data_IF_252611300773
#
_entry.id   IF_252611300773
#
_cell.length_a   1.000
_cell.length_b   1.000
_cell.length_c   1.000
_cell.angle_alpha   90.00
_cell.angle_beta   90.00
_cell.angle_gamma   90.00
#
_symmetry.space_group_name_H-M   'P 1'
#
loop_
_entity.id
_entity.type
_entity.pdbx_description
1 polymer ?
#
# COMPACT_ATOMS: atom_id res chain seq x y z
N UNK A 1 -67.69 -78.92 48.78
CA UNK A 1 -69.51 -79.90 48.90
C UNK A 1 -69.22 -80.51 49.94
N UNK A 2 -70.22 -80.79 51.37
CA UNK A 2 -70.28 -81.34 52.47
C UNK A 2 -71.58 -82.73 51.82
N UNK A 3 -71.10 -83.47 52.16
CA UNK A 3 -72.02 -84.66 52.43
C UNK A 3 -73.23 -84.70 53.78
N UNK A 4 -74.22 -84.82 53.32
CA UNK A 4 -75.20 -84.58 54.67
C UNK A 4 -75.71 -85.52 55.43
N UNK A 5 -75.83 -86.27 56.74
CA UNK A 5 -75.97 -87.31 57.17
C UNK A 5 -77.19 -87.95 56.35
N UNK A 6 -78.31 -87.52 55.86
CA UNK A 6 -79.24 -87.84 54.81
C UNK A 6 -78.49 -88.33 53.47
N UNK A 7 -77.25 -88.61 53.47
CA UNK A 7 -77.05 -89.03 51.84
C UNK A 7 -77.02 -88.16 50.85
N UNK A 8 -77.90 -87.46 51.34
CA UNK A 8 -77.81 -85.79 49.90
C UNK A 8 -76.56 -85.12 50.02
N UNK A 9 -76.26 -84.82 48.76
CA UNK A 9 -75.23 -83.27 49.03
C UNK A 9 -75.63 -82.43 48.94
N UNK A 10 -75.15 -81.42 49.47
CA UNK A 10 -76.00 -79.98 49.36
C UNK A 10 -74.54 -79.15 48.87
N UNK A 11 -75.32 -78.24 47.53
CA UNK A 11 -76.58 -78.49 47.17
C UNK A 11 -76.88 -79.43 46.45
N UNK A 12 -78.01 -79.46 45.59
CA UNK A 12 -79.00 -80.33 45.17
C UNK A 12 -78.74 -80.56 43.50
N UNK A 13 -78.33 -79.78 43.14
CA UNK A 13 -77.73 -79.17 41.58
C UNK A 13 -76.02 -79.12 41.92
N UNK A 14 -75.27 -79.82 40.97
CA UNK A 14 -74.07 -80.35 40.88
C UNK A 14 -73.28 -78.26 40.67
N UNK A 15 -72.27 -78.19 40.70
CA UNK A 15 -71.81 -77.06 40.16
C UNK A 15 -71.72 -77.12 38.56
N UNK A 16 -72.36 -76.15 38.37
CA UNK A 16 -72.09 -76.22 36.63
C UNK A 16 -71.20 -75.03 36.30
N UNK A 17 -69.71 -76.00 36.07
CA UNK A 17 -68.65 -76.19 35.34
C UNK A 17 -68.81 -75.06 33.87
N UNK A 18 -69.19 -73.56 33.92
CA UNK A 18 -69.07 -72.76 32.92
C UNK A 18 -67.65 -72.36 32.66
N UNK A 19 -67.20 -72.58 31.30
CA UNK A 19 -66.34 -72.07 30.59
C UNK A 19 -65.97 -71.09 30.77
N UNK A 20 -64.95 -70.23 31.61
CA UNK A 20 -64.59 -68.72 31.47
C UNK A 20 -63.75 -68.24 30.59
N UNK A 21 -64.89 -67.56 29.48
CA UNK A 21 -64.21 -67.44 28.20
C UNK A 21 -64.30 -65.33 28.14
N UNK A 22 -63.55 -64.65 27.83
CA UNK A 22 -63.50 -63.19 27.71
C UNK A 22 -63.75 -62.65 26.99
N UNK A 23 -64.29 -61.80 26.52
CA UNK A 23 -65.15 -61.03 25.59
C UNK A 23 -63.75 -61.09 24.46
N UNK A 24 -64.24 -61.03 23.14
CA UNK A 24 -63.38 -60.82 22.01
C UNK A 24 -62.96 -59.01 22.16
N UNK A 25 -61.78 -58.95 22.25
CA UNK A 25 -60.96 -57.59 22.12
C UNK A 25 -61.20 -57.27 20.33
N UNK A 26 -61.22 -55.69 20.48
CA UNK A 26 -61.96 -54.78 20.05
C UNK A 26 -60.61 -54.43 18.89
N UNK A 27 -60.96 -54.23 17.74
CA UNK A 27 -59.55 -53.51 16.72
C UNK A 27 -58.68 -53.13 16.87
N UNK A 28 -57.39 -53.01 17.28
CA UNK A 28 -56.65 -51.70 17.99
C UNK A 28 -56.12 -50.71 16.54
N UNK A 29 -56.79 -49.24 16.70
CA UNK A 29 -56.33 -48.93 15.66
C UNK A 29 -55.06 -48.48 15.63
N UNK A 30 -54.04 -48.51 14.19
CA UNK A 30 -53.47 -48.14 13.99
C UNK A 30 -51.86 -49.25 14.83
N UNK A 31 -52.48 -50.47 14.74
CA UNK A 31 -51.95 -51.43 15.48
C UNK A 31 -52.57 -52.98 15.24
N UNK A 32 -52.02 -53.48 16.12
CA UNK A 32 -52.66 -55.18 15.79
C UNK A 32 -52.57 -55.67 17.73
N UNK A 33 -53.79 -56.72 17.50
CA UNK A 33 -53.87 -57.94 18.79
C UNK A 33 -54.34 -59.02 18.37
N UNK A 34 -53.30 -59.70 19.34
CA UNK A 34 -53.52 -61.01 18.84
C UNK A 34 -53.44 -61.97 20.46
N UNK A 35 -54.58 -62.87 20.52
CA UNK A 35 -55.13 -63.30 20.99
C UNK A 35 -54.50 -64.81 21.17
N UNK A 36 -54.41 -65.82 22.25
CA UNK A 36 -54.38 -67.03 22.25
C UNK A 36 -55.56 -67.67 22.79
N UNK A 37 -55.35 -68.84 22.56
CA UNK A 37 -56.50 -69.63 23.12
C UNK A 37 -58.13 -69.57 23.06
N UNK A 38 -58.60 -68.82 22.17
CA UNK A 38 -59.79 -68.10 21.94
C UNK A 38 -60.72 -68.01 22.67
N UNK A 39 -59.32 -66.89 23.11
CA UNK A 39 -60.01 -65.84 24.77
C UNK A 39 -60.39 -66.32 26.22
N UNK A 40 -60.30 -68.05 26.12
CA UNK A 40 -60.62 -68.86 27.10
C UNK A 40 -59.97 -68.22 28.54
N UNK A 41 -60.20 -68.37 30.10
CA UNK A 41 -59.09 -68.63 31.15
C UNK A 41 -57.68 -68.65 30.60
N UNK A 42 -56.98 -67.81 31.28
CA UNK A 42 -55.62 -67.23 31.05
C UNK A 42 -55.04 -67.33 29.65
N UNK A 43 -55.31 -66.77 29.17
CA UNK A 43 -55.67 -66.59 27.61
C UNK A 43 -54.56 -65.18 27.67
N UNK A 44 -53.28 -65.11 26.44
CA UNK A 44 -53.05 -63.69 26.68
C UNK A 44 -53.22 -62.78 25.55
N UNK A 45 -53.73 -61.73 25.10
CA UNK A 45 -53.90 -60.82 24.21
C UNK A 45 -52.55 -60.10 24.15
N UNK A 46 -51.87 -60.11 23.23
CA UNK A 46 -50.57 -58.99 23.09
C UNK A 46 -50.85 -57.77 21.94
N UNK A 47 -50.36 -56.60 22.30
CA UNK A 47 -50.22 -55.75 21.60
C UNK A 47 -49.07 -55.04 20.68
N UNK A 48 -49.47 -54.44 19.81
CA UNK A 48 -48.61 -54.00 19.13
C UNK A 48 -49.16 -53.25 18.10
N UNK A 49 -48.29 -51.94 18.50
CA UNK A 49 -48.35 -50.60 17.53
C UNK A 49 -47.89 -50.82 15.96
N UNK A 50 -48.36 -49.95 14.57
CA UNK A 50 -48.00 -50.36 13.40
C UNK A 50 -46.65 -49.21 13.36
N UNK A 51 -45.69 -49.11 12.43
CA UNK A 51 -44.81 -48.32 12.66
C UNK A 51 -45.28 -46.52 12.17
N UNK A 52 -44.45 -45.84 13.03
CA UNK A 52 -44.66 -44.27 13.35
C UNK A 52 -45.74 -44.13 14.82
N UNK A 53 -46.16 -45.72 15.17
CA UNK A 53 -47.16 -45.66 16.54
C UNK A 53 -46.26 -45.47 17.58
N UNK A 54 -46.52 -45.12 18.99
CA UNK A 54 -46.30 -45.54 20.39
C UNK A 54 -47.23 -46.48 21.21
N UNK A 55 -47.00 -47.30 21.53
CA UNK A 55 -48.00 -48.23 22.23
C UNK A 55 -48.25 -47.26 23.84
N UNK A 56 -49.72 -46.55 24.28
CA UNK A 56 -49.81 -46.02 25.52
C UNK A 56 -50.34 -46.99 26.21
N UNK A 57 -50.37 -47.79 27.36
CA UNK A 57 -50.89 -48.36 28.12
C UNK A 57 -50.57 -50.40 28.31
N UNK A 58 -50.87 -50.92 28.51
CA UNK A 58 -50.55 -52.12 29.08
C UNK A 58 -50.08 -53.15 27.63
N UNK A 59 -48.52 -53.36 27.60
CA UNK A 59 -48.49 -54.22 26.32
C UNK A 59 -48.91 -55.25 26.09
N UNK A 60 -49.83 -56.06 26.73
CA UNK A 60 -50.32 -57.91 27.31
C UNK A 60 -51.85 -57.26 28.16
N UNK A 61 -53.04 -58.08 27.61
CA UNK A 61 -53.90 -58.19 29.07
C UNK A 61 -54.60 -59.70 28.94
N UNK A 62 -54.05 -60.19 30.17
CA UNK A 62 -54.51 -61.38 30.24
C UNK A 62 -56.58 -61.93 31.08
N UNK A 63 -56.97 -62.88 30.56
CA UNK A 63 -57.99 -63.53 30.35
C UNK A 63 -58.09 -63.93 32.54
N UNK A 64 -59.15 -63.36 33.12
CA UNK A 64 -58.63 -63.71 34.56
C UNK A 64 -59.95 -64.46 35.13
N UNK A 65 -60.17 -64.64 36.33
CA UNK A 65 -61.30 -65.60 36.63
C UNK A 65 -62.40 -65.36 36.37
N UNK A 66 -62.40 -63.63 36.51
CA UNK A 66 -63.52 -63.32 36.78
C UNK A 66 -64.11 -63.07 35.17
N UNK A 67 -64.01 -63.32 34.26
CA UNK A 67 -64.36 -63.40 32.88
C UNK A 67 -63.72 -61.80 32.25
N UNK A 68 -63.23 -61.16 32.83
CA UNK A 68 -62.70 -59.66 32.36
C UNK A 68 -61.26 -59.94 31.36
N UNK A 69 -60.71 -58.96 31.16
CA UNK A 69 -59.15 -58.76 30.75
C UNK A 69 -58.96 -57.76 31.56
N UNK A 70 -57.30 -58.42 32.23
CA UNK A 70 -56.73 -57.84 33.20
C UNK A 70 -56.22 -56.48 33.21
N UNK A 71 -56.46 -55.64 31.99
CA UNK A 71 -56.08 -54.29 31.68
C UNK A 71 -56.89 -53.87 30.40
N UNK A 72 -57.12 -52.19 30.47
CA UNK A 72 -57.72 -51.65 29.61
C UNK A 72 -56.84 -51.83 28.55
N UNK A 73 -57.80 -51.77 27.30
CA UNK A 73 -57.52 -51.30 25.70
C UNK A 73 -56.01 -50.24 25.69
N UNK A 74 -54.89 -50.96 25.02
CA UNK A 74 -54.20 -49.72 24.98
C UNK A 74 -54.02 -48.61 23.70
N UNK A 75 -53.72 -47.84 23.80
CA UNK A 75 -53.67 -46.54 22.34
C UNK A 75 -52.75 -46.26 21.94
N UNK A 76 -52.60 -46.65 20.25
CA UNK A 76 -51.53 -46.48 19.18
C UNK A 76 -51.58 -44.95 19.51
N UNK A 77 -50.53 -44.02 19.72
CA UNK A 77 -50.53 -42.88 19.74
C UNK A 77 -49.40 -42.35 18.45
N UNK A 78 -49.68 -41.39 17.47
CA UNK A 78 -48.53 -40.85 16.86
C UNK A 78 -46.99 -40.70 17.29
N UNK A 79 -46.10 -41.74 16.73
CA UNK A 79 -44.60 -40.49 17.29
C UNK A 79 -44.78 -38.95 16.47
N UNK A 80 -44.56 -37.89 17.37
CA UNK A 80 -43.99 -36.85 16.94
C UNK A 80 -43.28 -36.46 18.11
N UNK A 81 -42.19 -35.56 16.91
CA UNK A 81 -40.80 -35.47 17.27
C UNK A 81 -40.74 -33.94 17.74
N UNK A 82 -40.24 -33.19 18.63
CA UNK A 82 -40.12 -31.61 19.12
C UNK A 82 -39.61 -31.19 17.95
N UNK A 83 -39.82 -29.75 17.98
CA UNK A 83 -39.66 -28.60 16.92
C UNK A 83 -38.15 -28.45 16.88
N UNK A 84 -37.99 -28.87 15.74
CA UNK A 84 -36.27 -28.27 15.41
C UNK A 84 -36.19 -26.77 15.44
N UNK A 85 -35.30 -26.26 16.20
CA UNK A 85 -34.82 -24.61 15.76
C UNK A 85 -34.56 -24.31 14.68
N UNK A 86 -34.60 -22.78 14.33
CA UNK A 86 -34.04 -22.15 12.77
C UNK A 86 -32.74 -21.93 13.39
N UNK A 87 -31.46 -22.17 12.52
CA UNK A 87 -30.02 -22.22 12.79
C UNK A 87 -29.83 -20.53 12.39
N UNK A 88 -29.41 -19.78 13.41
CA UNK A 88 -28.93 -18.13 13.19
C UNK A 88 -27.95 -18.75 11.76
N UNK A 89 -28.64 -17.20 11.02
CA UNK A 89 -27.87 -17.23 9.53
C UNK A 89 -28.17 -18.40 8.68
N UNK A 90 -29.16 -18.90 8.97
CA UNK A 90 -29.79 -20.27 7.89
C UNK A 90 -31.22 -20.47 8.14
N UNK A 91 -31.75 -21.54 7.48
CA UNK A 91 -32.92 -21.63 7.31
C UNK A 91 -33.19 -23.31 7.72
N UNK A 92 -34.24 -23.46 7.54
CA UNK A 92 -35.01 -25.14 7.88
C UNK A 92 -35.93 -25.52 7.05
N UNK A 93 -35.88 -26.03 6.07
CA UNK A 93 -36.94 -26.61 5.48
C UNK A 93 -37.03 -28.43 5.72
N UNK A 94 -38.87 -28.65 6.53
CA UNK A 94 -38.84 -29.37 6.80
C UNK A 94 -40.46 -30.19 6.19
N UNK A 95 -40.26 -31.47 6.26
CA UNK A 95 -41.47 -31.60 5.36
C UNK A 95 -42.84 -32.25 6.51
N UNK A 96 -42.38 -32.18 8.09
CA UNK A 96 -43.29 -32.37 8.97
C UNK A 96 -42.66 -32.71 10.00
N UNK A 97 -43.20 -32.79 11.32
CA UNK A 97 -42.28 -33.29 12.68
C UNK A 97 -43.04 -35.17 12.95
N UNK A 98 -43.87 -35.97 11.74
CA UNK A 98 -44.06 -36.89 12.61
C UNK A 98 -42.65 -38.18 12.32
N UNK A 99 -43.23 -38.89 12.78
CA UNK A 99 -42.20 -40.38 11.95
C UNK A 99 -42.07 -40.78 11.03
N UNK A 100 -40.44 -40.75 10.35
CA UNK A 100 -40.30 -40.62 8.93
C UNK A 100 -39.93 -39.57 8.14
N UNK A 101 -40.60 -38.29 8.85
CA UNK A 101 -40.36 -36.92 8.36
C UNK A 101 -38.66 -36.49 8.50
N UNK A 102 -38.45 -35.79 7.39
CA UNK A 102 -37.30 -35.13 7.03
C UNK A 102 -37.12 -33.82 7.06
N UNK A 103 -36.20 -33.29 7.63
CA UNK A 103 -35.66 -31.74 8.26
C UNK A 103 -34.45 -31.57 7.09
N UNK A 104 -34.19 -30.09 6.15
CA UNK A 104 -33.15 -30.03 5.97
C UNK A 104 -32.83 -28.82 5.84
N UNK A 105 -31.05 -28.57 6.33
CA UNK A 105 -30.99 -27.48 7.05
C UNK A 105 -30.11 -26.47 5.68
N UNK A 106 -30.00 -25.41 5.72
CA UNK A 106 -29.16 -24.71 4.52
C UNK A 106 -28.73 -23.60 5.08
N UNK A 107 -27.20 -23.26 5.33
CA UNK A 107 -26.88 -21.70 6.02
C UNK A 107 -27.07 -20.66 4.46
N UNK A 108 -26.91 -19.21 5.25
CA UNK A 108 -26.92 -18.12 4.51
C UNK A 108 -25.51 -18.32 3.48
N UNK A 109 -25.14 -17.55 2.63
CA UNK A 109 -24.38 -16.74 1.69
C UNK A 109 -23.17 -16.86 2.49
N UNK A 110 -22.09 -17.46 2.18
CA UNK A 110 -20.69 -17.22 3.32
C UNK A 110 -21.04 -17.75 4.97
N UNK A 111 -21.48 -18.67 4.91
CA UNK A 111 -21.51 -19.45 5.93
C UNK A 111 -21.49 -20.54 6.06
N UNK A 112 -20.59 -21.66 6.34
CA UNK A 112 -20.45 -23.09 6.75
C UNK A 112 -21.54 -24.00 7.96
N UNK A 113 -21.96 -24.88 7.01
CA UNK A 113 -22.71 -26.05 8.05
C UNK A 113 -21.81 -26.69 8.79
N UNK A 114 -22.30 -26.49 9.50
CA UNK A 114 -21.64 -27.50 10.76
C UNK A 114 -22.68 -28.33 11.82
N UNK A 115 -22.90 -29.45 11.78
CA UNK A 115 -23.62 -30.59 12.14
C UNK A 115 -24.68 -31.09 10.76
N UNK A 116 -25.31 -31.64 11.04
CA UNK A 116 -26.44 -32.75 10.17
C UNK A 116 -27.13 -31.71 9.28
N UNK A 117 -27.42 -31.87 7.58
CA UNK A 117 -27.67 -30.88 6.89
C UNK A 117 -28.73 -31.79 6.81
N UNK A 118 -29.44 -32.87 7.26
CA UNK A 118 -30.71 -33.66 7.10
C UNK A 118 -31.02 -34.31 8.66
N UNK A 119 -31.77 -33.90 9.04
CA UNK A 119 -31.99 -34.64 10.21
C UNK A 119 -34.02 -35.41 9.91
N UNK A 120 -33.90 -37.00 10.66
CA UNK A 120 -35.07 -37.55 10.09
C UNK A 120 -35.86 -38.07 11.70
N UNK A 121 -37.19 -38.12 11.89
CA UNK A 121 -37.82 -37.70 12.94
C UNK A 121 -38.07 -39.66 13.54
N UNK A 122 -37.22 -40.05 14.62
CA UNK A 122 -37.26 -41.76 14.61
C UNK A 122 -38.42 -42.31 15.64
N UNK A 123 -38.19 -43.38 15.56
CA UNK A 123 -39.38 -44.13 16.38
C UNK A 123 -39.42 -43.88 18.13
N UNK A 124 -38.05 -43.85 18.52
CA UNK A 124 -38.44 -42.68 19.81
C UNK A 124 -38.41 -41.56 19.78
N UNK A 125 -38.90 -40.53 19.82
CA UNK A 125 -39.85 -39.42 19.01
C UNK A 125 -38.05 -38.08 19.50
N UNK A 126 -37.31 -38.99 18.59
CA UNK A 126 -35.76 -37.98 18.60
C UNK A 126 -35.85 -37.69 17.41
N UNK A 127 -34.89 -36.73 16.71
CA UNK A 127 -34.53 -36.29 15.73
C UNK A 127 -33.01 -36.96 15.38
N UNK A 128 -32.91 -37.61 14.05
CA UNK A 128 -31.45 -38.05 13.85
C UNK A 128 -30.61 -37.11 14.05
N UNK A 129 -29.15 -37.47 14.44
CA UNK A 129 -28.23 -36.25 14.09
C UNK A 129 -28.11 -35.16 15.23
N UNK A 130 -27.32 -34.44 14.76
CA UNK A 130 -26.68 -33.43 16.03
C UNK A 130 -27.29 -31.67 15.32
N UNK A 131 -28.08 -30.77 16.06
CA UNK A 131 -28.14 -29.65 15.75
C UNK A 131 -27.17 -28.99 14.66
N UNK A 132 -27.82 -27.93 13.98
CA UNK A 132 -27.20 -27.17 12.64
C UNK A 132 -26.40 -26.19 13.47
N UNK A 133 -25.39 -25.33 13.66
CA UNK A 133 -24.64 -24.16 13.49
C UNK A 133 -23.95 -23.40 12.06
N UNK A 134 -24.47 -21.95 11.70
CA UNK A 134 -23.84 -21.94 10.44
C UNK A 134 -22.78 -20.86 11.28
N UNK A 135 -21.56 -21.41 10.75
CA UNK A 135 -20.66 -19.99 11.39
C UNK A 135 -19.58 -19.86 10.13
N UNK A 136 -19.41 -18.01 10.06
CA UNK A 136 -18.95 -17.53 9.50
C UNK A 136 -17.99 -18.28 8.39
N UNK A 137 -17.51 -18.22 7.05
CA UNK A 137 -16.72 -18.66 6.29
C UNK A 137 -15.21 -17.99 6.69
N UNK A 138 -14.44 -18.38 6.51
CA UNK A 138 -12.95 -17.72 7.10
C UNK A 138 -12.04 -17.58 6.28
N UNK A 139 -11.29 -16.62 5.70
CA UNK A 139 -10.57 -16.31 4.52
C UNK A 139 -8.92 -16.85 4.84
N UNK A 140 -9.14 -16.22 6.40
CA UNK A 140 -7.87 -16.55 7.07
C UNK A 140 -6.92 -15.04 7.17
N UNK A 141 -6.28 -14.85 8.79
CA UNK A 141 -5.93 -13.72 8.52
C UNK A 141 -4.50 -13.44 7.37
N UNK A 142 -4.55 -11.78 7.04
CA UNK A 142 -3.90 -11.46 6.01
C UNK A 142 -2.76 -10.74 6.11
N UNK A 143 -0.98 -11.07 5.67
CA UNK A 143 -0.12 -11.12 6.26
C UNK A 143 0.33 -9.03 5.93
N UNK A 144 0.68 -8.81 7.05
CA UNK A 144 1.75 -7.26 7.14
C UNK A 144 2.63 -7.05 5.79
N UNK A 145 2.21 -6.18 5.39
CA UNK A 145 3.39 -5.88 4.00
C UNK A 145 4.86 -5.17 4.71
N UNK A 146 5.99 -6.15 4.53
CA UNK A 146 7.43 -5.09 4.96
C UNK A 146 6.98 -3.33 4.81
N UNK A 147 7.57 -2.83 5.41
CA UNK A 147 7.28 -1.11 5.55
C UNK A 147 5.84 -0.76 5.11
N UNK A 148 4.97 -1.80 5.99
CA UNK A 148 3.51 -1.18 5.78
C UNK A 148 2.89 -1.52 7.09
N UNK A 149 1.32 -1.53 6.41
CA UNK A 149 0.40 -1.63 7.50
C UNK A 149 -0.74 -2.44 6.99
N UNK A 150 -1.73 -3.83 8.01
CA UNK A 150 -3.04 -3.58 7.55
C UNK A 150 -3.92 -3.42 8.61
N UNK A 151 -5.02 -3.19 8.33
CA UNK A 151 -6.07 -2.92 9.34
C UNK A 151 -7.67 -3.61 9.12
N UNK A 152 -8.24 -4.64 9.80
CA UNK A 152 -9.25 -5.49 9.08
C UNK A 152 -10.37 -5.10 10.43
N UNK A 153 -11.31 -4.96 9.50
CA UNK A 153 -12.58 -4.99 10.51
C UNK A 153 -13.58 -5.79 11.09
N UNK A 154 -13.31 -7.20 11.08
CA UNK A 154 -13.80 -8.80 11.48
C UNK A 154 -12.82 -9.47 11.52
N UNK A 155 -11.27 -9.28 11.51
CA UNK A 155 -10.13 -10.20 11.39
C UNK A 155 -10.23 -10.73 9.64
N UNK A 156 -10.75 -12.15 10.00
CA UNK A 156 -10.04 -12.70 8.61
C UNK A 156 -12.10 -13.28 7.93
N UNK A 157 -12.95 -12.85 8.82
CA UNK A 157 -14.17 -13.68 8.72
C UNK A 157 -15.04 -12.83 7.28
N UNK A 158 -15.89 -13.90 6.74
CA UNK A 158 -17.06 -13.32 6.25
C UNK A 158 -17.27 -11.97 5.87
N UNK A 159 -16.83 -11.17 4.28
CA UNK A 159 -17.42 -9.55 4.76
C UNK A 159 -16.25 -8.45 5.78
N UNK A 160 -16.02 -9.12 5.97
CA UNK A 160 -14.50 -8.63 6.59
C UNK A 160 -13.27 -7.68 5.66
N UNK A 161 -13.31 -6.45 5.80
CA UNK A 161 -12.72 -5.66 5.14
C UNK A 161 -11.44 -5.13 5.39
N UNK A 162 -9.87 -5.41 4.78
CA UNK A 162 -9.07 -4.90 5.19
C UNK A 162 -8.65 -4.13 4.22
N UNK A 163 -7.71 -3.19 4.99
CA UNK A 163 -7.14 -2.14 4.56
C UNK A 163 -5.66 -2.51 4.73
N UNK A 164 -4.87 -1.80 3.58
CA UNK A 164 -3.18 -1.41 3.78
C UNK A 164 -2.97 -0.41 3.42
N UNK A 165 -1.46 0.30 4.41
CA UNK A 165 -0.67 1.22 4.24
C UNK A 165 0.38 1.29 3.88
N UNK A 166 1.26 1.98 3.61
CA UNK A 166 2.79 2.06 3.58
C UNK A 166 3.14 3.20 4.70
N UNK A 167 4.80 2.77 4.96
CA UNK A 167 5.01 3.49 6.25
C UNK A 167 5.66 4.92 4.99
N UNK A 168 5.57 5.65 5.55
CA UNK A 168 6.57 7.04 4.42
C UNK A 168 7.33 6.59 4.03
N UNK A 169 7.61 7.36 2.73
CA UNK A 169 8.18 6.81 1.72
C UNK A 169 8.34 5.12 1.27
N UNK A 170 7.72 4.87 1.35
CA UNK A 170 7.31 3.94 0.18
C UNK A 170 5.79 3.76 -0.25
N UNK A 171 5.27 3.37 -1.15
CA UNK A 171 4.60 3.34 -2.41
C UNK A 171 3.71 2.14 -2.16
N UNK A 172 2.28 1.95 -2.06
CA UNK A 172 1.61 1.05 -2.14
C UNK A 172 1.19 0.04 -3.62
N UNK A 173 1.94 -0.90 -3.96
CA UNK A 173 1.77 -1.78 -5.15
C UNK A 173 0.67 -3.00 -4.59
N UNK A 174 -0.70 -3.15 -5.58
CA UNK A 174 -1.36 -4.07 -4.97
C UNK A 174 -2.75 -3.68 -4.84
N UNK A 175 -3.87 -4.48 -4.18
CA UNK A 175 -4.93 -4.16 -3.67
C UNK A 175 -5.08 -3.41 -2.44
N UNK A 176 -5.21 -1.87 -2.64
CA UNK A 176 -5.40 -1.13 -1.06
C UNK A 176 -6.44 -1.54 -0.07
N UNK A 177 -7.37 -2.05 -0.65
CA UNK A 177 -7.99 -3.04 0.28
C UNK A 177 -8.57 -4.40 -0.93
N UNK A 178 -9.00 -5.11 0.34
CA UNK A 178 -8.87 -6.78 0.42
C UNK A 178 -10.49 -7.13 1.02
N UNK A 179 -11.27 -7.68 0.69
CA UNK A 179 -12.77 -8.14 1.33
C UNK A 179 -12.44 -9.44 1.05
N UNK A 180 -12.74 -10.30 1.81
CA UNK A 180 -13.05 -11.55 2.56
C UNK A 180 -14.34 -12.44 1.78
N UNK A 181 -13.95 -13.21 0.88
CA UNK A 181 -15.31 -13.48 -0.13
C UNK A 181 -15.83 -15.03 0.52
N UNK A 182 -17.04 -15.53 -0.20
CA UNK A 182 -17.91 -16.78 -0.15
C UNK A 182 -17.51 -18.00 0.12
N UNK A 183 -15.94 -17.44 -1.13
CA UNK A 183 -15.52 -18.78 -1.06
C UNK A 183 -14.34 -18.86 -0.33
N UNK A 184 -14.34 -18.40 0.65
CA UNK A 184 -13.28 -18.51 1.68
C UNK A 184 -11.66 -17.80 1.35
N UNK A 185 -12.08 -17.15 0.20
CA UNK A 185 -11.07 -16.52 -0.63
C UNK A 185 -10.96 -14.53 -0.33
N UNK A 186 -10.07 -13.96 0.13
CA UNK A 186 -9.71 -12.17 -0.54
C UNK A 186 -9.66 -11.72 -1.53
N UNK A 187 -10.81 -11.24 -1.62
CA UNK A 187 -10.33 -10.23 -2.94
C UNK A 187 -9.31 -9.72 -3.64
N UNK A 188 -8.86 -9.67 -4.85
CA UNK A 188 -7.94 -8.51 -5.53
C UNK A 188 -6.10 -9.49 -5.30
N UNK A 189 -5.59 -8.37 -5.04
CA UNK A 189 -4.23 -9.22 -4.67
C UNK A 189 -3.36 -8.45 -3.48
N UNK A 190 -2.98 -9.18 -3.26
CA UNK A 190 -2.07 -9.20 -1.77
C UNK A 190 -0.55 -8.05 -2.17
N UNK A 191 -0.70 -6.67 -1.66
CA UNK A 191 -0.05 -5.59 -1.55
C UNK A 191 1.38 -5.39 -0.99
N UNK A 192 2.32 -4.74 -1.63
CA UNK A 192 3.31 -4.85 -0.89
C UNK A 192 3.98 -3.44 -0.98
N UNK A 193 4.73 -2.75 -0.68
CA UNK A 193 5.24 -1.56 0.07
C UNK A 193 6.42 -1.41 -0.85
N UNK A 194 6.46 -0.68 -2.10
CA UNK A 194 7.87 -0.28 -2.69
C UNK A 194 8.49 0.73 -2.53
N UNK A 195 10.07 1.15 -1.61
CA UNK A 195 10.56 2.21 -1.60
C UNK A 195 10.21 3.47 -2.69
N UNK A 196 9.93 4.28 -2.29
CA UNK A 196 10.05 5.49 -2.94
C UNK A 196 11.34 6.34 -3.83
N UNK A 197 11.55 6.02 -5.05
CA UNK A 197 12.84 6.91 -5.19
C UNK A 197 12.45 7.55 -6.48
N UNK A 198 13.30 8.49 -6.31
CA UNK A 198 13.04 9.70 -7.59
C UNK A 198 14.04 9.24 -8.67
N UNK A 199 14.19 10.46 -9.80
CA UNK A 199 14.81 10.24 -10.88
C UNK A 199 16.20 10.28 -10.73
N UNK A 200 17.39 9.99 -11.30
CA UNK A 200 18.90 9.71 -10.71
C UNK A 200 18.99 11.13 -11.28
N UNK A 201 19.55 11.51 -10.38
CA UNK A 201 19.97 13.08 -11.36
C UNK A 201 21.29 13.01 -11.91
N UNK A 202 21.63 14.10 -12.63
CA UNK A 202 23.43 13.71 -13.36
C UNK A 202 23.65 15.56 -13.03
N UNK A 203 25.13 15.66 -12.59
CA UNK A 203 25.81 16.68 -12.75
C UNK A 203 25.18 17.50 -13.39
N UNK A 204 25.31 19.14 -13.02
CA UNK A 204 25.30 20.07 -14.59
C UNK A 204 26.50 20.18 -14.99
N UNK A 205 26.82 20.70 -16.45
CA UNK A 205 27.83 20.68 -16.79
C UNK A 205 28.67 22.26 -16.56
N UNK A 206 30.42 21.80 -16.21
CA UNK A 206 30.75 22.58 -15.54
C UNK A 206 30.79 22.77 -13.90
N UNK A 207 29.71 21.76 -13.04
CA UNK A 207 29.51 21.58 -11.97
C UNK A 207 29.86 20.06 -10.83
N UNK A 208 29.27 19.79 -10.34
CA UNK A 208 29.29 18.91 -9.05
C UNK A 208 28.00 18.69 -8.49
N UNK A 209 27.23 17.62 -7.90
CA UNK A 209 26.53 16.73 -7.18
C UNK A 209 26.74 16.30 -6.18
N UNK A 210 26.41 16.23 -5.34
CA UNK A 210 26.61 15.54 -3.59
C UNK A 210 24.92 14.81 -3.67
N UNK A 211 24.61 14.09 -3.03
CA UNK A 211 23.32 13.54 -2.95
C UNK A 211 23.61 12.91 -1.72
N UNK A 212 22.52 13.02 -0.34
CA UNK A 212 22.72 12.30 1.04
C UNK A 212 22.57 11.64 0.74
N UNK A 213 21.31 10.26 0.33
CA UNK A 213 21.57 9.36 0.23
C UNK A 213 20.64 8.62 -1.27
N UNK A 214 21.49 8.93 -2.31
CA UNK A 214 21.00 8.96 -3.52
C UNK A 214 20.18 9.52 -4.20
N UNK A 215 19.15 8.91 -4.98
CA UNK A 215 17.68 9.15 -5.04
C UNK A 215 16.36 8.44 -4.38
N UNK A 216 17.00 8.14 -3.22
CA UNK A 216 15.83 7.42 -2.43
C UNK A 216 14.76 9.27 -1.90
N UNK A 217 13.68 8.51 -1.28
CA UNK A 217 12.95 9.74 -0.60
C UNK A 217 13.30 10.55 0.41
N UNK A 218 13.00 11.27 0.87
CA UNK A 218 14.00 12.78 1.53
C UNK A 218 15.33 12.99 1.56
N UNK A 219 16.05 11.99 0.03
CA UNK A 219 17.09 12.55 -0.55
C UNK A 219 17.59 13.90 -0.57
N UNK A 220 18.91 14.93 0.11
CA UNK A 220 19.04 16.23 -0.32
C UNK A 220 20.12 16.19 -0.98
N UNK A 221 19.76 16.60 -2.70
CA UNK A 221 20.96 16.43 -3.61
C UNK A 221 21.02 18.15 -3.40
N UNK A 222 22.44 18.41 -3.28
CA UNK A 222 23.10 19.67 -3.87
C UNK A 222 24.02 19.92 -4.69
N UNK A 223 23.97 20.98 -5.01
CA UNK A 223 24.87 21.42 -6.63
C UNK A 223 25.65 22.40 -6.00
N UNK A 224 26.61 22.52 -7.18
CA UNK A 224 28.33 23.90 -6.81
C UNK A 224 28.63 23.72 -8.02
N UNK A 225 28.85 24.58 -8.43
CA UNK A 225 29.79 24.68 -9.95
C UNK A 225 31.06 25.00 -9.88
N UNK A 226 32.05 24.78 -10.77
CA UNK A 226 33.27 24.48 -11.20
C UNK A 226 34.10 26.23 -10.86
N UNK A 227 35.60 26.43 -10.69
CA UNK A 227 35.47 27.82 -10.06
C UNK A 227 35.72 28.07 -11.59
N UNK A 228 35.59 29.26 -11.45
CA UNK A 228 35.50 30.20 -13.12
C UNK A 228 33.51 30.30 -13.63
N UNK A 229 33.04 29.43 -12.75
CA UNK A 229 31.22 29.01 -13.19
C UNK A 229 30.57 29.78 -11.71
N UNK A 230 29.65 30.47 -12.16
CA UNK A 230 28.16 30.62 -11.21
C UNK A 230 27.26 29.63 -11.44
N UNK A 231 26.25 29.57 -10.65
CA UNK A 231 25.00 28.60 -10.12
C UNK A 231 24.08 29.83 -10.84
N UNK A 232 23.00 29.16 -11.14
CA UNK A 232 21.59 29.59 -11.55
C UNK A 232 20.79 28.61 -11.42
N UNK A 233 19.95 28.87 -10.75
CA UNK A 233 18.77 28.33 -10.37
C UNK A 233 18.82 27.37 -9.05
N UNK A 234 18.15 26.69 -8.56
CA UNK A 234 17.89 26.17 -7.18
C UNK A 234 19.40 25.46 -6.43
N UNK A 235 20.08 25.70 -5.89
CA UNK A 235 21.52 25.01 -4.99
C UNK A 235 20.96 23.63 -4.29
N UNK A 236 20.21 23.10 -4.41
CA UNK A 236 19.21 21.87 -3.64
C UNK A 236 17.77 21.21 -4.21
N UNK A 237 18.10 20.02 -3.98
CA UNK A 237 16.72 19.83 -4.91
C UNK A 237 16.40 18.55 -3.72
N UNK A 238 15.21 18.40 -3.14
CA UNK A 238 14.97 17.15 -1.92
C UNK A 238 13.68 16.08 -3.35
N UNK A 239 13.59 15.15 -2.81
CA UNK A 239 13.08 13.79 -3.00
C UNK A 239 11.89 14.17 -2.24
N UNK A 240 10.76 13.61 -3.09
CA UNK A 240 9.01 13.75 -2.59
C UNK A 240 8.63 12.59 -2.76
N UNK A 241 7.56 12.29 -1.98
CA UNK A 241 7.11 11.31 -1.62
C UNK A 241 6.04 10.83 -2.66
N UNK A 242 6.16 11.33 -4.00
CA UNK A 242 5.39 11.21 -5.55
C UNK A 242 6.66 10.52 -6.60
N UNK A 243 8.02 10.49 -5.62
CA UNK A 243 8.97 10.42 -6.75
C UNK A 243 9.52 11.07 -7.52
N UNK A 244 9.03 12.62 -7.55
CA UNK A 244 9.54 13.56 -7.85
C UNK A 244 10.33 14.02 -7.17
N UNK A 245 11.51 15.01 -7.64
CA UNK A 245 12.14 16.38 -6.89
C UNK A 245 10.88 17.16 -7.38
N UNK A 246 11.68 18.34 -6.01
CA UNK A 246 10.85 19.84 -5.92
C UNK A 246 11.76 20.73 -6.76
N UNK A 247 13.03 20.78 -7.27
CA UNK A 247 13.39 21.37 -7.93
C UNK A 247 14.34 20.13 -8.82
N UNK A 248 14.52 21.14 -10.14
CA UNK A 248 15.29 20.71 -11.27
C UNK A 248 16.77 21.58 -11.10
N UNK A 249 17.68 19.97 -11.54
CA UNK A 249 19.69 20.57 -11.96
C UNK A 249 19.47 22.22 -12.31
N UNK A 250 20.05 23.21 -11.67
CA UNK A 250 20.39 24.28 -12.00
C UNK A 250 21.76 24.56 -13.59
N UNK A 251 21.88 25.57 -13.76
CA UNK A 251 22.77 25.55 -14.69
C UNK A 251 24.28 26.09 -14.32
N UNK A 252 25.32 25.81 -14.48
CA UNK A 252 26.50 26.37 -14.46
C UNK A 252 26.80 27.29 -15.48
N UNK A 253 26.60 28.47 -15.60
CA UNK A 253 27.51 29.63 -16.78
C UNK A 253 28.72 30.12 -15.99
N UNK A 254 29.16 30.53 -17.29
CA UNK A 254 31.13 30.92 -17.16
C UNK A 254 30.59 31.95 -17.16
N UNK A 255 31.23 32.60 -15.30
CA UNK A 255 31.95 34.03 -15.24
C UNK A 255 32.08 34.92 -16.15
N UNK A 256 31.49 36.13 -16.01
CA UNK A 256 31.88 37.16 -16.99
C UNK A 256 32.74 38.15 -15.92
N UNK A 257 33.42 38.60 -16.62
CA UNK A 257 34.31 39.88 -16.52
C UNK A 257 33.40 41.15 -16.51
N UNK A 258 33.63 42.16 -15.93
CA UNK A 258 33.01 43.94 -16.74
C UNK A 258 33.96 43.58 -18.25
N UNK A 259 33.40 44.28 -19.59
CA UNK A 259 33.88 44.11 -20.88
C UNK A 259 35.21 45.06 -20.54
N UNK A 260 36.27 44.57 -21.03
CA UNK A 260 37.53 45.01 -20.99
C UNK A 260 37.74 46.25 -21.48
N UNK A 261 38.23 47.65 -20.67
CA UNK A 261 38.25 48.82 -20.74
C UNK A 261 38.84 49.42 -22.47
N UNK A 262 38.22 49.94 -22.78
CA UNK A 262 38.79 50.78 -24.48
C UNK A 262 39.76 51.71 -23.92
N UNK A 263 40.52 51.73 -24.15
CA UNK A 263 41.62 52.59 -23.89
C UNK A 263 41.75 53.83 -24.91
N UNK A 264 41.75 55.16 -24.18
CA UNK A 264 41.80 56.17 -24.93
C UNK A 264 43.17 56.45 -26.03
N UNK A 265 43.48 56.22 -27.42
CA UNK A 265 44.85 55.88 -27.88
C UNK A 265 45.23 54.99 -27.25
N UNK A 266 44.92 53.77 -27.45
CA UNK A 266 45.52 52.60 -27.66
C UNK A 266 44.20 51.74 -27.91
N UNK A 267 44.31 50.35 -28.42
CA UNK A 267 44.37 48.99 -28.42
C UNK A 267 43.83 47.72 -27.33
N UNK A 268 42.98 46.85 -27.16
CA UNK A 268 42.57 45.45 -26.38
C UNK A 268 42.37 44.81 -27.33
N UNK A 269 43.58 43.29 -26.61
CA UNK A 269 42.60 42.62 -27.69
C UNK A 269 42.58 40.90 -26.57
N UNK A 270 41.57 40.29 -26.65
CA UNK A 270 41.12 39.39 -25.43
C UNK A 270 41.27 38.30 -26.04
N UNK A 271 41.33 37.00 -25.52
CA UNK A 271 41.16 35.84 -25.71
C UNK A 271 40.10 35.47 -26.10
N UNK A 272 39.22 35.28 -25.41
CA UNK A 272 37.87 34.83 -25.14
C UNK A 272 36.96 36.06 -23.98
N UNK A 273 36.55 37.03 -25.22
CA UNK A 273 36.01 37.85 -24.59
C UNK A 273 36.34 38.97 -23.39
N UNK A 274 35.15 38.78 -22.15
CA UNK A 274 35.34 39.12 -20.65
C UNK A 274 34.81 37.88 -20.17
N UNK A 275 35.07 36.31 -20.65
CA UNK A 275 34.59 35.33 -19.74
C UNK A 275 35.81 34.67 -18.43
N UNK A 276 35.86 34.46 -17.64
CA UNK A 276 36.86 34.15 -16.40
C UNK A 276 38.10 33.28 -17.46
N UNK A 277 38.92 33.39 -17.15
CA UNK A 277 40.17 33.20 -17.59
C UNK A 277 40.84 34.18 -19.09
N UNK A 278 39.44 34.79 -19.32
CA UNK A 278 39.90 35.68 -20.47
C UNK A 278 41.51 36.30 -20.30
N UNK A 279 42.14 36.15 -21.24
CA UNK A 279 43.48 37.46 -20.71
C UNK A 279 43.23 38.51 -21.76
N UNK A 280 43.26 39.54 -21.36
CA UNK A 280 43.74 41.14 -22.08
C UNK A 280 45.28 41.60 -22.29
N UNK A 281 45.09 41.53 -23.80
CA UNK A 281 46.71 42.53 -23.77
C UNK A 281 46.35 43.63 -24.45
N UNK A 282 47.20 44.63 -23.55
CA UNK A 282 46.73 46.23 -24.43
C UNK A 282 48.30 46.87 -24.47
N UNK A 283 47.69 47.72 -25.65
CA UNK A 283 48.97 48.64 -26.38
C UNK A 283 48.57 49.80 -26.71
N UNK A 284 49.29 50.71 -26.42
CA UNK A 284 49.30 51.98 -26.73
C UNK A 284 49.77 52.37 -28.68
N UNK A 285 48.80 53.27 -29.15
CA UNK A 285 49.11 53.98 -30.43
C UNK A 285 50.52 54.78 -30.44
N UNK A 286 50.90 55.32 -31.27
CA UNK A 286 51.86 56.16 -32.14
C UNK A 286 52.61 57.28 -30.99
N UNK A 287 52.99 57.20 -30.05
CA UNK A 287 53.43 58.65 -29.46
C UNK A 287 53.02 58.86 -27.72
N UNK A 288 51.90 57.57 -27.69
CA UNK A 288 51.67 57.22 -26.58
C UNK A 288 52.23 56.36 -25.68
N UNK A 289 52.24 56.08 -24.38
CA UNK A 289 53.00 55.31 -23.52
C UNK A 289 52.30 54.32 -22.53
N UNK A 290 52.14 53.23 -22.02
CA UNK A 290 51.18 52.29 -21.27
C UNK A 290 51.99 52.53 -20.01
N UNK A 291 51.11 52.79 -19.24
CA UNK A 291 50.96 53.24 -18.01
C UNK A 291 50.00 51.64 -17.39
N UNK A 292 50.72 51.30 -16.28
CA UNK A 292 50.44 49.67 -15.74
C UNK A 292 50.65 48.76 -16.40
N UNK A 293 49.48 47.39 -16.39
CA UNK A 293 49.82 46.37 -16.80
C UNK A 293 49.50 46.08 -18.54
N UNK A 294 50.46 45.31 -19.07
CA UNK A 294 49.97 45.29 -20.40
C UNK A 294 49.59 43.90 -20.57
N UNK A 295 49.16 43.18 -19.87
CA UNK A 295 48.33 42.41 -19.69
C UNK A 295 46.97 41.98 -18.48
N UNK A 296 45.98 41.96 -18.65
CA UNK A 296 45.21 41.62 -17.48
C UNK A 296 44.60 40.42 -17.81
N UNK A 297 44.20 39.84 -16.46
CA UNK A 297 43.69 38.25 -16.64
C UNK A 297 42.19 38.22 -15.82
N UNK A 298 40.92 37.49 -16.14
CA UNK A 298 39.86 37.46 -15.92
C UNK A 298 39.92 36.46 -14.56
N UNK A 299 40.04 37.05 -13.46
CA UNK A 299 39.39 36.10 -12.33
C UNK A 299 38.76 36.24 -11.75
N UNK A 300 38.29 35.62 -10.51
CA UNK A 300 36.76 34.96 -10.21
C UNK A 300 36.92 36.28 -9.14
N UNK A 301 36.77 37.61 -9.51
CA UNK A 301 36.87 38.81 -8.46
C UNK A 301 36.76 39.40 -9.65
N UNK A 302 37.41 39.22 -10.88
CA UNK A 302 37.16 40.17 -11.66
C UNK A 302 38.30 40.58 -12.46
N UNK A 303 38.82 41.82 -13.13
CA UNK A 303 40.35 41.84 -14.05
C UNK A 303 41.40 42.00 -13.14
N UNK A 304 42.74 41.42 -13.02
CA UNK A 304 43.85 41.59 -12.53
C UNK A 304 44.35 42.63 -12.49
N UNK A 305 44.80 43.01 -11.30
CA UNK A 305 45.03 44.28 -11.54
C UNK A 305 44.25 46.07 -11.65
N UNK A 306 45.02 47.24 -11.90
CA UNK A 306 44.55 48.18 -11.51
C UNK A 306 44.34 48.34 -13.55
N UNK A 307 43.23 49.09 -13.88
CA UNK A 307 43.09 49.38 -15.20
C UNK A 307 44.21 50.27 -15.81
N UNK A 308 45.04 49.46 -16.88
CA UNK A 308 45.90 51.06 -17.36
C UNK A 308 45.22 51.82 -18.51
N UNK A 309 46.23 52.81 -18.71
CA UNK A 309 45.69 54.30 -19.94
C UNK A 309 47.37 54.47 -20.45
N UNK A 310 46.38 55.42 -21.81
CA UNK A 310 47.79 55.80 -22.36
C UNK A 310 48.11 57.10 -22.04
N UNK A 311 49.74 57.55 -21.77
CA UNK A 311 49.92 58.58 -21.51
C UNK A 311 50.84 59.05 -22.48
N UNK A 312 50.50 60.50 -23.05
CA UNK A 312 51.27 61.15 -23.70
C UNK A 312 52.93 61.00 -23.49
N UNK A 313 53.61 60.38 -24.72
CA UNK A 313 54.86 60.70 -24.54
C UNK A 313 55.87 62.12 -24.40
N UNK A 314 55.77 62.45 -23.43
CA UNK A 314 56.52 64.09 -22.95
C UNK A 314 58.03 63.49 -22.84
N UNK A 315 58.60 64.54 -24.08
CA UNK A 315 60.05 64.54 -24.49
C UNK A 315 60.75 65.59 -23.28
N UNK A 316 61.81 64.91 -22.71
CA UNK A 316 62.56 65.60 -21.55
C UNK A 316 62.89 67.22 -21.58
N UNK A 317 62.33 68.38 -20.83
CA UNK A 317 62.68 69.21 -20.96
C UNK A 317 64.18 69.36 -21.03
N UNK A 318 64.23 69.93 -22.26
CA UNK A 318 66.01 69.88 -22.09
C UNK A 318 66.30 71.53 -21.43
N UNK A 319 67.37 71.42 -20.43
CA UNK A 319 67.68 72.51 -19.57
C UNK A 319 68.41 73.40 -20.85
N UNK A 320 67.98 74.76 -21.35
CA UNK A 320 68.31 75.77 -21.80
C UNK A 320 69.24 76.22 -21.05
N UNK A 321 70.83 76.18 -22.21
CA UNK A 321 72.31 76.91 -21.88
C UNK A 321 72.13 78.34 -21.38
N UNK A 322 73.06 78.39 -20.36
CA UNK A 322 72.89 79.69 -19.70
C UNK A 322 73.28 80.94 -20.85
N UNK A 323 73.26 80.68 -22.24
CA UNK A 323 72.95 81.54 -23.12
C UNK A 323 72.57 81.03 -24.60
N UNK A 324 71.72 80.49 -24.39
CA UNK A 324 71.22 79.64 -25.68
C UNK A 324 69.93 80.08 -25.72
N UNK A 325 69.27 80.74 -26.68
CA UNK A 325 67.40 80.56 -26.62
C UNK A 325 67.03 79.82 -27.66
N UNK A 326 66.03 78.65 -26.51
CA UNK A 326 65.08 77.43 -27.55
C UNK A 326 63.99 78.03 -28.04
N UNK A 327 63.66 77.46 -29.22
CA UNK A 327 62.73 77.99 -29.91
C UNK A 327 61.68 76.32 -29.95
N UNK A 328 60.53 76.16 -28.86
CA UNK A 328 60.03 74.95 -29.80
C UNK A 328 58.89 75.23 -30.95
N UNK A 329 58.87 74.55 -32.15
CA UNK A 329 57.90 74.12 -32.73
C UNK A 329 57.01 72.80 -32.71
N UNK A 330 55.75 72.46 -32.77
CA UNK A 330 55.52 71.75 -32.59
C UNK A 330 55.69 70.57 -33.94
N UNK A 331 56.81 69.56 -33.71
CA UNK A 331 57.01 69.00 -34.50
C UNK A 331 57.90 67.89 -33.82
N UNK A 332 58.33 66.96 -33.84
CA UNK A 332 58.96 65.70 -33.15
C UNK A 332 60.19 66.02 -33.71
N UNK A 333 61.16 65.56 -32.86
CA UNK A 333 62.94 65.51 -33.09
C UNK A 333 63.84 66.97 -33.17
N UNK A 334 64.36 66.83 -31.70
CA UNK A 334 65.59 67.60 -31.66
C UNK A 334 66.97 66.57 -31.98
N UNK A 335 68.04 66.73 -32.45
CA UNK A 335 68.91 66.60 -32.75
C UNK A 335 69.81 67.58 -32.62
N UNK A 336 70.83 67.85 -31.52
CA UNK A 336 71.88 68.65 -31.23
C UNK A 336 73.18 68.21 -31.81
N UNK A 337 73.92 68.38 -32.38
CA UNK A 337 75.29 67.91 -32.77
C UNK A 337 76.24 68.88 -32.59
N UNK A 338 76.82 69.01 -31.27
CA UNK A 338 77.78 69.71 -31.01
C UNK A 338 78.83 69.33 -31.51
N UNK A 339 80.09 70.05 -32.87
CA UNK A 339 81.13 70.04 -32.84
C UNK A 339 82.10 70.84 -32.08
N UNK A 340 83.61 70.35 -32.26
CA UNK A 340 83.91 70.96 -31.25
C UNK A 340 84.85 72.37 -31.76
N UNK A 341 84.68 73.67 -31.52
CA UNK A 341 85.63 74.99 -31.10
C UNK A 341 87.11 75.02 -32.47
N UNK A 342 86.80 75.68 -33.07
CA UNK A 342 88.07 77.07 -33.73
C UNK A 342 87.24 78.65 -34.52
N UNK A 343 88.09 79.44 -33.73
CA UNK A 343 87.93 80.76 -33.41
C UNK A 343 87.08 81.56 -34.30
N UNK A 344 85.95 82.50 -33.72
CA UNK A 344 85.92 83.56 -34.28
C UNK A 344 85.23 83.74 -36.23
N UNK A 345 83.63 83.54 -35.86
CA UNK A 345 83.03 84.38 -36.50
C UNK A 345 81.56 84.26 -36.31
N UNK A 346 80.74 85.27 -36.25
CA UNK A 346 79.23 84.79 -36.33
C UNK A 346 78.35 83.92 -36.88
N UNK A 347 77.75 82.93 -35.97
CA UNK A 347 77.33 82.03 -36.79
C UNK A 347 75.84 82.54 -37.43
N UNK A 348 75.71 81.67 -38.57
CA UNK A 348 74.60 81.76 -39.39
C UNK A 348 73.83 79.90 -39.68
N UNK A 349 73.02 79.98 -38.86
CA UNK A 349 72.32 78.67 -39.29
C UNK A 349 71.44 78.48 -40.34
N UNK A 350 72.57 77.46 -41.25
CA UNK A 350 71.74 77.20 -42.58
C UNK A 350 70.48 76.11 -42.04
N UNK A 351 69.18 76.36 -42.52
CA UNK A 351 68.34 75.36 -41.87
C UNK A 351 68.34 74.49 -43.60
N UNK A 352 68.44 73.64 -43.91
CA UNK A 352 68.32 72.37 -44.86
C UNK A 352 67.36 71.50 -44.97
N UNK A 353 66.15 71.87 -45.58
CA UNK A 353 65.30 70.68 -44.98
C UNK A 353 65.37 70.13 -46.42
N UNK A 354 65.53 68.38 -46.47
CA UNK A 354 65.29 67.98 -46.91
C UNK A 354 63.18 67.18 -47.48
N UNK A 355 62.83 67.33 -47.79
CA UNK A 355 61.45 67.34 -48.35
C UNK A 355 61.68 65.56 -48.74
N UNK A 356 61.37 64.59 -47.95
CA UNK A 356 60.80 63.19 -48.63
C UNK A 356 59.58 62.97 -48.70
N UNK A 357 59.56 62.30 -49.58
CA UNK A 357 58.14 62.36 -50.03
C UNK A 357 57.31 61.24 -49.35
#
# INVERSE_FOLDING_TARGET
MECTAIKKWNPEEAPICVEIVCPVMPKLENGNTKCSDENRHQSICRFVCGEGYRLKGSRSSICTTDGKWSAEMPVCEEIICDELAIPQDGSKDCSGDQFGQKCSFMCNTGFDLSGSEERTCQADGTWTGVPVHCNKATCGLLPKPRHGSVQCSAGGDFGSVCSFTCDSGYSLVGSETRVCEADHAWSGSQPYCLQVTCSVLVPPANGYLSCSAGNLFNSICSFSCKTGFNLQGDTEAKCGLTGEWDNSPPTCSIMSCPPAVQLDHGRSRCSDGSNYGSRCSYSCNLGYELEGSSLRECLNIGWSGESPFCSLIRCPRHSVPDNGKMSCTNRKDVQIKLNPCGESDQFIVHLTFAENS
#
